data_IF_269683260426
#
_entry.id   IF_269683260426
#
_cell.length_a   1.000
_cell.length_b   1.000
_cell.length_c   1.000
_cell.angle_alpha   90.00
_cell.angle_beta   90.00
_cell.angle_gamma   90.00
#
_symmetry.space_group_name_H-M   'P 1'
#
loop_
_entity.id
_entity.type
_entity.pdbx_description
1 polymer ?
#
# COMPACT_ATOMS: atom_id res chain seq x y z
N UNK A 1 -11.05 -78.90 68.27
CA UNK A 1 -10.11 -78.16 67.26
C UNK A 1 -9.14 -78.12 67.37
N UNK A 2 -8.20 -79.04 67.14
CA UNK A 2 -7.38 -79.09 67.09
C UNK A 2 -6.28 -78.89 66.27
N UNK A 3 -5.07 -77.44 66.80
CA UNK A 3 -4.09 -77.15 66.13
C UNK A 3 -2.87 -78.47 65.04
N UNK A 4 -2.68 -78.48 64.03
CA UNK A 4 -1.46 -78.44 63.45
C UNK A 4 -0.73 -77.99 63.12
N UNK A 5 0.57 -78.41 63.69
CA UNK A 5 1.79 -77.71 63.31
C UNK A 5 2.62 -78.68 62.77
N UNK A 6 3.44 -78.59 61.96
CA UNK A 6 5.25 -78.77 61.39
C UNK A 6 5.23 -78.98 60.46
N UNK A 7 5.76 -77.90 59.51
CA UNK A 7 7.67 -78.21 59.12
C UNK A 7 7.63 -78.12 57.84
N UNK A 8 8.68 -77.75 56.51
CA UNK A 8 9.95 -78.04 57.07
C UNK A 8 10.30 -77.39 55.65
N UNK A 9 11.98 -76.54 56.32
CA UNK A 9 12.93 -76.19 54.89
C UNK A 9 13.06 -76.65 53.76
N UNK A 10 13.84 -75.36 53.00
CA UNK A 10 14.95 -76.03 52.02
C UNK A 10 14.48 -74.63 51.16
N UNK A 11 15.38 -73.63 50.39
CA UNK A 11 17.20 -73.70 50.59
C UNK A 11 17.69 -72.48 49.32
N UNK A 12 18.97 -71.69 50.24
CA UNK A 12 19.54 -70.60 49.42
C UNK A 12 19.83 -70.95 47.87
N UNK A 13 19.39 -70.78 47.28
CA UNK A 13 19.91 -70.50 45.70
C UNK A 13 20.24 -69.39 44.98
N UNK A 14 21.88 -69.25 44.86
CA UNK A 14 22.62 -68.44 44.48
C UNK A 14 22.16 -66.97 43.31
N UNK A 15 21.71 -65.61 43.30
CA UNK A 15 21.41 -64.66 42.69
C UNK A 15 22.29 -64.49 41.32
N UNK A 16 22.33 -64.80 40.02
CA UNK A 16 23.38 -64.11 39.06
C UNK A 16 22.82 -62.62 38.83
N UNK A 17 23.83 -61.74 38.89
CA UNK A 17 23.37 -60.06 38.43
C UNK A 17 22.77 -60.48 36.98
N UNK A 18 21.36 -59.97 36.83
CA UNK A 18 20.68 -59.31 35.49
C UNK A 18 21.13 -58.21 35.26
N UNK A 19 21.81 -57.94 34.05
CA UNK A 19 22.22 -56.49 33.60
C UNK A 19 21.23 -55.64 33.15
N UNK A 20 22.20 -54.45 34.37
CA UNK A 20 20.96 -53.27 34.14
C UNK A 20 20.82 -52.51 32.39
N UNK A 21 20.13 -52.61 32.08
CA UNK A 21 19.51 -51.72 30.90
C UNK A 21 19.38 -50.83 31.63
N UNK A 22 20.24 -49.64 30.73
CA UNK A 22 20.01 -48.39 30.76
C UNK A 22 19.07 -47.60 30.21
N UNK A 23 17.99 -47.32 31.13
CA UNK A 23 16.93 -46.34 30.66
C UNK A 23 17.53 -45.30 29.99
N UNK A 24 17.53 -45.27 28.60
CA UNK A 24 17.89 -43.82 27.80
C UNK A 24 16.54 -42.75 28.36
N UNK A 25 17.04 -42.23 29.21
CA UNK A 25 15.66 -40.88 29.63
C UNK A 25 15.71 -39.87 28.65
N UNK A 26 14.72 -39.99 27.61
CA UNK A 26 14.72 -39.45 26.34
C UNK A 26 14.18 -37.69 27.23
N UNK A 27 15.19 -37.12 27.16
CA UNK A 27 14.40 -35.69 27.67
C UNK A 27 14.21 -34.82 26.02
N UNK A 28 12.86 -35.54 26.30
CA UNK A 28 12.07 -34.67 25.74
C UNK A 28 12.84 -33.13 25.62
N UNK A 29 13.39 -32.47 25.31
CA UNK A 29 13.52 -30.55 25.06
C UNK A 29 12.61 -30.37 24.04
N UNK A 30 11.24 -30.23 24.43
CA UNK A 30 10.62 -29.56 23.71
C UNK A 30 11.31 -28.22 24.32
N UNK A 31 11.95 -27.73 23.12
CA UNK A 31 12.25 -25.82 23.15
C UNK A 31 11.24 -25.41 22.46
N UNK A 32 10.15 -25.16 22.78
CA UNK A 32 9.00 -24.46 22.06
C UNK A 32 9.36 -23.04 21.65
N UNK A 33 9.58 -23.02 19.86
CA UNK A 33 9.58 -21.89 19.50
C UNK A 33 9.26 -20.17 20.76
N UNK A 34 9.99 -19.36 20.59
CA UNK A 34 9.68 -18.03 21.02
C UNK A 34 7.98 -17.46 20.69
N UNK A 35 7.34 -17.28 21.33
CA UNK A 35 5.71 -16.90 20.87
C UNK A 35 6.37 -15.31 21.32
N UNK A 36 5.15 -14.40 20.23
CA UNK A 36 5.44 -13.15 19.84
C UNK A 36 5.65 -12.04 20.76
N UNK A 37 4.86 -12.46 22.18
CA UNK A 37 5.15 -11.31 23.12
C UNK A 37 6.76 -11.76 23.34
N UNK A 38 6.80 -12.66 23.53
CA UNK A 38 8.48 -13.05 24.43
C UNK A 38 9.20 -12.02 23.05
N UNK A 39 9.63 -12.56 21.79
CA UNK A 39 9.98 -12.24 20.42
C UNK A 39 10.01 -10.63 20.46
N UNK A 40 8.65 -10.02 20.70
CA UNK A 40 8.85 -8.37 21.25
C UNK A 40 9.83 -8.02 22.51
N UNK A 41 9.23 -8.61 23.69
CA UNK A 41 10.01 -8.23 24.98
C UNK A 41 11.55 -8.52 24.70
N UNK A 42 12.63 -9.76 23.97
CA UNK A 42 13.50 -9.67 23.52
C UNK A 42 14.36 -8.48 22.66
N UNK A 43 13.30 -7.53 21.72
CA UNK A 43 13.42 -6.43 20.78
C UNK A 43 13.66 -5.01 21.36
N UNK A 44 12.63 -4.99 22.09
CA UNK A 44 12.61 -3.83 22.77
C UNK A 44 14.20 -2.92 23.19
N UNK A 45 14.54 -3.62 24.23
CA UNK A 45 16.04 -3.47 24.25
C UNK A 45 16.80 -2.25 23.06
N UNK A 46 16.97 -2.98 22.28
CA UNK A 46 18.02 -2.59 21.61
C UNK A 46 17.06 -1.43 20.56
N UNK A 47 15.79 -1.52 20.82
CA UNK A 47 15.16 0.02 20.17
C UNK A 47 15.18 1.19 20.80
N UNK A 48 15.02 0.94 22.24
CA UNK A 48 15.45 1.98 23.34
C UNK A 48 16.78 2.38 23.00
N UNK A 49 17.72 1.53 23.33
CA UNK A 49 18.91 2.07 22.78
C UNK A 49 19.34 3.01 21.27
N UNK A 50 18.43 2.67 20.51
CA UNK A 50 18.47 3.09 19.09
C UNK A 50 17.59 4.79 19.75
N UNK A 51 17.19 4.83 20.26
CA UNK A 51 16.32 5.82 20.72
C UNK A 51 16.91 6.82 21.47
N UNK A 52 17.57 6.26 22.62
CA UNK A 52 18.79 6.65 23.02
C UNK A 52 19.45 7.62 22.03
N UNK A 53 20.12 7.05 21.24
CA UNK A 53 21.08 7.35 20.42
C UNK A 53 20.61 8.81 19.14
N UNK A 54 19.45 7.98 18.98
CA UNK A 54 18.81 9.25 17.82
C UNK A 54 18.61 10.55 19.00
N UNK A 55 18.28 10.58 19.70
CA UNK A 55 17.32 11.72 20.88
C UNK A 55 18.94 12.70 21.44
N UNK A 56 19.81 11.94 21.04
CA UNK A 56 21.32 12.57 21.66
C UNK A 56 21.47 13.56 19.98
N UNK A 57 21.53 13.46 18.91
CA UNK A 57 21.05 14.15 18.15
C UNK A 57 19.45 15.23 17.85
N UNK A 58 19.00 15.50 18.95
CA UNK A 58 17.88 16.04 19.17
C UNK A 58 17.51 17.40 18.27
N UNK A 59 18.69 18.03 18.33
CA UNK A 59 19.08 19.76 17.82
C UNK A 59 19.34 19.45 16.36
N UNK A 60 19.43 18.32 15.58
CA UNK A 60 20.06 18.64 14.67
C UNK A 60 18.34 19.09 13.81
N UNK A 61 18.87 19.93 12.59
CA UNK A 61 17.66 20.12 11.42
C UNK A 61 17.72 19.04 10.78
N UNK A 62 16.09 18.85 10.51
CA UNK A 62 16.08 17.75 9.46
C UNK A 62 15.14 18.15 8.59
N UNK A 63 14.74 19.56 8.46
CA UNK A 63 13.67 19.80 7.22
C UNK A 63 13.65 21.45 7.47
N UNK A 64 12.71 22.19 6.80
CA UNK A 64 12.15 23.84 6.81
C UNK A 64 11.43 23.59 7.19
N UNK A 65 10.26 24.59 7.83
CA UNK A 65 8.78 24.69 7.59
C UNK A 65 8.46 26.04 7.39
N UNK A 66 7.91 25.81 5.78
CA UNK A 66 7.28 27.11 5.39
C UNK A 66 6.00 26.61 5.65
N UNK A 67 4.96 28.09 5.43
CA UNK A 67 3.86 28.85 5.04
C UNK A 67 3.23 28.04 4.73
N UNK A 68 3.28 27.20 3.68
CA UNK A 68 1.95 26.10 2.84
C UNK A 68 2.66 24.76 3.32
N UNK A 69 3.24 24.31 4.30
CA UNK A 69 3.25 22.95 5.10
C UNK A 69 2.19 23.72 6.42
N UNK A 70 1.97 24.64 6.77
CA UNK A 70 1.35 24.54 7.60
C UNK A 70 -0.53 24.77 7.08
N UNK A 71 -0.40 25.15 6.17
CA UNK A 71 -1.77 26.00 5.03
C UNK A 71 -1.98 24.27 4.73
N UNK A 72 -1.33 23.51 4.12
CA UNK A 72 -1.41 22.37 3.10
C UNK A 72 -1.58 20.91 3.99
N UNK A 73 -1.75 20.95 5.07
CA UNK A 73 -2.20 19.97 6.02
C UNK A 73 -0.99 19.01 6.02
N UNK A 74 0.73 19.83 6.52
CA UNK A 74 1.55 19.37 6.54
C UNK A 74 2.54 18.89 5.70
N UNK A 75 1.46 18.79 4.71
CA UNK A 75 2.40 18.06 3.22
C UNK A 75 4.16 18.32 3.13
N UNK A 76 4.75 17.60 2.88
CA UNK A 76 6.40 17.42 2.75
C UNK A 76 7.05 17.30 3.54
N UNK A 77 6.73 17.68 5.09
CA UNK A 77 6.77 17.79 6.23
C UNK A 77 7.43 16.42 7.14
N UNK A 78 8.32 15.82 7.18
CA UNK A 78 9.16 14.66 8.20
C UNK A 78 8.61 15.53 9.87
N UNK A 79 7.39 14.79 10.08
CA UNK A 79 6.94 15.06 11.14
C UNK A 79 6.66 14.15 12.34
N UNK A 80 7.06 13.11 12.39
CA UNK A 80 6.73 11.68 12.64
C UNK A 80 7.43 10.53 12.90
N UNK A 81 7.23 10.15 13.70
CA UNK A 81 7.99 8.49 13.62
C UNK A 81 7.28 7.26 13.65
N UNK A 82 7.87 6.47 11.90
CA UNK A 82 6.93 5.32 12.11
C UNK A 82 8.09 3.98 12.44
N UNK A 83 8.06 2.72 12.47
CA UNK A 83 8.72 2.29 12.43
C UNK A 83 8.64 1.07 11.73
N UNK A 84 7.79 0.59 11.27
CA UNK A 84 7.27 -0.73 11.24
C UNK A 84 7.33 -0.84 9.49
N UNK A 85 7.20 0.37 8.47
CA UNK A 85 7.57 0.84 7.42
C UNK A 85 7.47 2.01 6.57
N UNK A 86 8.19 2.02 5.75
CA UNK A 86 8.79 3.17 5.00
C UNK A 86 8.45 3.57 3.62
N UNK A 87 8.07 4.44 2.56
CA UNK A 87 7.82 4.35 1.22
C UNK A 87 9.11 5.04 0.34
N UNK A 88 9.87 4.10 0.07
CA UNK A 88 10.98 4.36 -1.21
C UNK A 88 10.11 4.90 -2.06
N UNK A 89 11.08 6.64 -2.82
CA UNK A 89 10.18 7.20 -3.76
C UNK A 89 10.20 6.07 -5.20
N UNK A 90 11.18 5.22 -5.36
CA UNK A 90 11.46 4.74 -6.50
C UNK A 90 11.43 3.37 -6.62
N UNK A 91 11.04 2.45 -5.02
CA UNK A 91 10.93 0.93 -4.83
C UNK A 91 9.45 0.89 -4.30
N UNK A 92 8.65 1.80 -4.03
CA UNK A 92 7.60 1.74 -3.22
C UNK A 92 7.71 1.28 -1.60
N UNK A 93 6.71 0.68 -1.29
CA UNK A 93 6.18 0.68 0.75
C UNK A 93 7.39 -0.47 0.71
N UNK A 94 8.26 -0.44 1.45
CA UNK A 94 9.26 -1.51 2.35
C UNK A 94 8.77 -1.54 4.13
N UNK A 95 8.40 -2.49 4.45
CA UNK A 95 8.23 -3.71 5.52
C UNK A 95 9.75 -3.65 6.43
N UNK A 96 9.94 -2.98 7.10
CA UNK A 96 11.50 -3.07 7.89
C UNK A 96 12.34 -3.39 6.91
N UNK A 97 12.09 -2.65 5.49
CA UNK A 97 13.21 -2.60 4.46
C UNK A 97 13.15 -3.84 3.28
N UNK A 98 12.21 -4.75 3.77
CA UNK A 98 12.00 -5.84 2.77
C UNK A 98 10.71 -5.04 1.68
N UNK A 99 11.03 -5.54 0.50
CA UNK A 99 10.07 -5.08 -0.59
C UNK A 99 8.64 -6.13 -0.45
N UNK A 100 7.63 -5.84 -1.34
CA UNK A 100 6.66 -6.45 -1.08
C UNK A 100 6.86 -7.98 -2.01
N UNK A 101 7.91 -8.12 -3.12
CA UNK A 101 8.32 -9.22 -3.50
C UNK A 101 8.87 -9.96 -2.35
N UNK A 102 10.26 -9.55 -1.60
CA UNK A 102 10.66 -10.01 -0.70
C UNK A 102 9.84 -10.69 0.19
N UNK A 103 8.59 -9.95 0.81
CA UNK A 103 7.75 -10.61 1.94
C UNK A 103 6.98 -12.19 1.49
N UNK A 104 6.53 -11.70 0.11
CA UNK A 104 6.15 -12.83 -0.68
C UNK A 104 6.76 -14.24 -0.98
N UNK A 105 8.04 -13.86 -0.67
CA UNK A 105 9.17 -14.95 -1.10
C UNK A 105 9.31 -15.42 0.36
N UNK A 106 9.58 -14.30 1.33
CA UNK A 106 10.01 -14.95 2.68
C UNK A 106 8.97 -15.28 3.84
N UNK A 107 8.11 -14.65 3.74
CA UNK A 107 6.92 -15.01 4.89
C UNK A 107 6.19 -16.23 4.66
N UNK A 108 5.62 -16.92 6.16
CA UNK A 108 5.29 -17.93 6.21
C UNK A 108 3.90 -17.95 5.32
N UNK A 109 3.14 -19.24 4.41
CA UNK A 109 1.69 -19.19 4.04
C UNK A 109 0.69 -20.10 4.51
N UNK A 110 -0.38 -20.03 4.07
CA UNK A 110 -1.35 -21.05 4.78
C UNK A 110 -0.77 -22.39 4.30
N UNK A 111 -1.98 -22.98 5.33
CA UNK A 111 -1.75 -24.91 4.92
C UNK A 111 -1.91 -24.84 3.82
N UNK A 112 -2.65 -24.66 2.93
CA UNK A 112 -2.85 -24.42 1.30
C UNK A 112 -2.95 -23.09 0.78
N UNK A 113 -2.96 -22.85 -0.76
CA UNK A 113 -2.79 -21.55 -1.05
C UNK A 113 -1.35 -20.91 -1.06
N UNK A 114 -0.63 -20.04 -1.80
CA UNK A 114 0.47 -19.50 -2.14
C UNK A 114 1.01 -18.25 -1.97
N UNK A 115 -0.22 -17.45 -0.86
CA UNK A 115 0.13 -16.14 -0.80
C UNK A 115 0.59 -15.96 0.73
N UNK A 116 1.49 -15.40 1.05
CA UNK A 116 2.02 -14.74 2.44
C UNK A 116 0.81 -14.34 3.01
N UNK A 117 0.96 -15.03 4.62
CA UNK A 117 -0.24 -14.69 5.71
C UNK A 117 0.13 -13.27 6.46
N UNK A 118 -1.15 -12.20 6.53
CA UNK A 118 -1.40 -11.37 7.23
C UNK A 118 -0.50 -11.08 9.25
N UNK A 119 -0.72 -12.26 9.36
CA UNK A 119 -0.17 -12.76 10.75
C UNK A 119 1.29 -13.02 11.28
N UNK A 120 2.16 -13.18 9.53
CA UNK A 120 3.37 -13.39 9.59
C UNK A 120 3.91 -11.69 9.05
N UNK A 121 2.97 -11.10 8.01
CA UNK A 121 2.89 -9.95 7.96
C UNK A 121 3.36 -8.72 9.62
N UNK A 122 2.24 -9.00 10.10
CA UNK A 122 2.13 -8.42 11.99
C UNK A 122 2.87 -8.94 12.33
N UNK A 123 3.45 -10.32 12.57
CA UNK A 123 4.89 -10.04 13.30
C UNK A 123 5.97 -9.88 13.24
N UNK A 124 6.54 -9.54 11.67
CA UNK A 124 7.09 -8.82 10.87
C UNK A 124 7.59 -7.23 11.27
N UNK A 125 6.61 -6.76 11.13
CA UNK A 125 5.73 -5.04 11.60
C UNK A 125 6.46 -5.24 13.22
N UNK A 126 5.89 -5.74 14.21
CA UNK A 126 5.88 -5.87 15.31
C UNK A 126 7.36 -6.21 15.80
N UNK A 127 8.24 -7.32 15.42
CA UNK A 127 9.72 -7.67 16.29
C UNK A 127 10.73 -6.99 14.57
N UNK A 128 10.76 -6.99 13.65
CA UNK A 128 11.63 -6.49 12.63
C UNK A 128 11.93 -8.22 11.94
N UNK A 129 11.53 -9.19 12.76
CA UNK A 129 12.31 -10.67 12.18
C UNK A 129 11.10 -11.50 11.26
N UNK A 130 11.19 -12.23 10.29
CA UNK A 130 10.39 -13.15 9.71
C UNK A 130 10.39 -14.36 10.81
N UNK A 131 9.06 -14.42 10.98
CA UNK A 131 8.56 -15.52 11.81
C UNK A 131 9.02 -17.18 10.95
N UNK A 132 9.15 -17.91 11.68
CA UNK A 132 9.07 -19.72 11.11
C UNK A 132 7.17 -19.77 11.12
N UNK A 133 7.45 -21.13 10.44
CA UNK A 133 6.11 -21.28 10.30
C UNK A 133 5.12 -21.62 11.28
N UNK A 134 5.92 -22.66 12.61
CA UNK A 134 5.04 -22.91 13.32
C UNK A 134 4.73 -21.77 14.40
N UNK A 135 6.07 -20.38 14.23
CA UNK A 135 5.08 -19.42 15.31
C UNK A 135 4.17 -18.94 14.62
N UNK A 136 4.22 -18.75 13.51
CA UNK A 136 2.83 -17.94 12.49
C UNK A 136 1.42 -19.33 12.94
N UNK A 137 1.82 -20.57 12.92
CA UNK A 137 0.63 -21.49 13.27
C UNK A 137 0.36 -21.33 14.76
N UNK A 138 1.19 -20.98 15.82
CA UNK A 138 0.65 -20.80 17.10
C UNK A 138 0.13 -19.31 17.59
N UNK A 139 0.55 -18.57 16.79
CA UNK A 139 -0.22 -17.27 16.37
C UNK A 139 -1.18 -17.41 15.84
N UNK A 140 -1.61 -18.04 15.06
CA UNK A 140 -3.09 -17.92 14.30
C UNK A 140 -3.78 -18.69 15.33
N UNK A 141 -3.42 -19.57 16.02
CA UNK A 141 -4.39 -20.42 16.76
C UNK A 141 -4.92 -19.56 18.38
N UNK A 142 -3.85 -18.66 18.49
CA UNK A 142 -3.72 -17.36 19.80
C UNK A 142 -4.90 -16.61 19.06
N UNK A 143 -4.62 -15.95 18.22
CA UNK A 143 -5.96 -15.97 17.32
C UNK A 143 -7.13 -15.52 16.79
N UNK A 144 -7.50 -17.05 16.82
CA UNK A 144 -8.87 -17.85 16.19
C UNK A 144 -8.83 -18.19 17.77
N UNK A 145 -8.82 -18.34 19.25
CA UNK A 145 -9.01 -18.52 20.65
C UNK A 145 -9.78 -17.43 21.04
N UNK A 146 -9.03 -16.08 20.74
CA UNK A 146 -9.43 -14.83 21.16
C UNK A 146 -10.27 -14.00 20.12
N UNK A 147 -11.08 -14.64 19.18
CA UNK A 147 -12.04 -14.33 18.31
C UNK A 147 -13.39 -13.71 18.85
N UNK A 148 -13.51 -14.06 19.88
CA UNK A 148 -14.80 -14.52 20.54
C UNK A 148 -15.65 -12.97 20.79
N UNK A 149 -16.92 -12.90 20.37
CA UNK A 149 -17.08 -10.83 21.02
C UNK A 149 -17.96 -11.36 22.20
N UNK A 150 -17.73 -10.09 23.11
CA UNK A 150 -19.06 -10.05 24.33
C UNK A 150 -20.00 -9.89 23.93
N UNK A 151 -21.05 -10.70 24.82
CA UNK A 151 -22.07 -10.88 24.20
C UNK A 151 -23.28 -9.57 24.04
N UNK A 152 -22.52 -8.49 24.83
CA UNK A 152 -23.13 -7.11 24.65
C UNK A 152 -22.77 -6.16 23.36
N UNK A 153 -21.87 -6.76 22.80
CA UNK A 153 -21.04 -5.96 21.55
C UNK A 153 -22.02 -7.09 20.35
N UNK A 154 -21.87 -8.09 20.31
CA UNK A 154 -22.72 -8.75 19.33
C UNK A 154 -24.25 -8.52 19.25
N UNK A 155 -24.97 -8.22 20.50
CA UNK A 155 -26.17 -7.49 20.55
C UNK A 155 -26.54 -6.07 20.06
N UNK A 156 -25.28 -5.71 19.92
CA UNK A 156 -24.98 -4.12 19.62
C UNK A 156 -25.16 -3.91 18.22
N UNK A 157 -24.36 -5.33 17.61
CA UNK A 157 -24.05 -5.25 16.33
C UNK A 157 -25.29 -5.57 15.22
N UNK A 158 -26.49 -6.54 15.69
CA UNK A 158 -27.82 -7.11 15.75
C UNK A 158 -28.89 -5.83 15.82
N UNK A 159 -28.20 -5.36 16.24
CA UNK A 159 -29.44 -3.97 16.65
C UNK A 159 -29.73 -2.94 15.55
N UNK A 160 -28.32 -2.71 15.42
CA UNK A 160 -28.10 -1.63 14.54
C UNK A 160 -28.68 -1.29 13.03
N UNK A 161 -29.55 -0.14 12.72
CA UNK A 161 -30.04 0.26 11.91
C UNK A 161 -29.58 -0.13 10.38
N UNK A 162 -30.61 -0.91 9.51
CA UNK A 162 -30.03 -1.67 8.01
C UNK A 162 -29.29 -0.88 6.99
N UNK A 163 -29.97 0.47 7.25
CA UNK A 163 -29.15 1.84 6.37
C UNK A 163 -27.94 2.34 7.17
N UNK A 164 -27.63 2.08 8.25
CA UNK A 164 -26.40 2.63 9.00
C UNK A 164 -25.17 1.84 8.13
N UNK A 165 -24.20 2.64 8.03
CA UNK A 165 -23.33 2.69 6.63
C UNK A 165 -22.14 1.60 7.75
N UNK A 166 -21.54 0.65 7.10
CA UNK A 166 -20.82 -0.57 7.66
C UNK A 166 -19.47 -0.41 8.62
N UNK A 167 -18.98 1.12 7.89
CA UNK A 167 -17.83 1.45 8.81
C UNK A 167 -18.14 2.42 9.98
N UNK A 168 -19.36 3.41 10.17
CA UNK A 168 -20.28 3.41 11.44
C UNK A 168 -20.18 2.50 12.30
N UNK A 169 -20.81 1.06 11.82
CA UNK A 169 -21.02 -0.02 12.51
C UNK A 169 -19.93 -0.70 13.20
N UNK A 170 -18.62 -0.50 12.31
CA UNK A 170 -18.01 -1.33 12.58
C UNK A 170 -16.61 -0.01 13.72
N UNK A 171 -16.48 1.22 13.61
CA UNK A 171 -16.26 2.15 14.49
C UNK A 171 -16.92 2.22 15.98
N UNK A 172 -18.18 2.33 16.02
CA UNK A 172 -19.12 1.57 17.46
C UNK A 172 -18.85 0.64 18.15
N UNK A 173 -18.33 -0.83 17.01
CA UNK A 173 -18.12 -1.78 17.62
C UNK A 173 -16.64 -1.75 18.01
N UNK A 174 -15.73 -1.53 17.61
CA UNK A 174 -14.71 -1.39 18.02
C UNK A 174 -14.05 -0.47 19.69
N UNK A 175 -15.07 0.58 18.97
CA UNK A 175 -14.96 1.36 20.09
C UNK A 175 -15.85 0.70 21.30
N UNK A 176 -17.01 -0.08 21.55
CA UNK A 176 -17.29 -0.65 22.66
C UNK A 176 -16.63 -1.82 23.18
N UNK A 177 -15.49 -2.07 22.67
CA UNK A 177 -14.71 -3.46 22.79
C UNK A 177 -13.71 -2.92 23.94
N UNK A 178 -13.75 -1.53 23.97
CA UNK A 178 -12.91 -0.76 25.30
C UNK A 178 -13.47 -1.24 26.75
N UNK A 179 -14.14 -1.63 26.99
CA UNK A 179 -14.86 -2.07 28.08
C UNK A 179 -14.46 -3.48 28.55
N UNK A 180 -13.80 -4.03 27.90
CA UNK A 180 -12.57 -5.10 27.79
C UNK A 180 -10.91 -4.88 27.97
N UNK A 181 -10.93 -3.34 27.48
CA UNK A 181 -9.89 -3.26 27.66
C UNK A 181 -8.81 -3.36 28.80
N UNK A 182 -7.60 -4.10 28.87
CA UNK A 182 -6.67 -4.03 30.18
C UNK A 182 -5.70 -3.12 30.22
N UNK A 183 -5.32 -2.38 29.39
CA UNK A 183 -4.70 -1.17 29.46
C UNK A 183 -4.77 -0.34 30.18
N UNK A 184 -6.38 -0.21 29.85
CA UNK A 184 -7.79 1.08 30.51
C UNK A 184 -7.75 0.88 31.96
N UNK A 185 -7.82 -0.46 32.04
CA UNK A 185 -8.11 -0.60 33.94
C UNK A 185 -6.52 -0.81 34.29
N UNK A 186 -5.60 -1.35 33.58
CA UNK A 186 -4.21 -1.19 34.37
C UNK A 186 -3.63 -0.19 34.77
N UNK A 187 -3.89 1.07 34.07
CA UNK A 187 -3.22 2.47 33.88
C UNK A 187 -4.43 2.98 35.18
N UNK A 188 -5.78 2.82 35.39
CA UNK A 188 -6.13 3.52 36.54
C UNK A 188 -5.93 2.74 37.60
N UNK A 189 -5.28 1.67 37.54
CA UNK A 189 -4.60 1.17 38.94
C UNK A 189 -3.54 1.55 39.28
N UNK A 190 -2.44 2.21 38.29
CA UNK A 190 -1.15 3.30 38.59
C UNK A 190 0.07 2.49 38.18
N UNK A 191 -0.45 1.73 36.75
CA UNK A 191 0.07 1.47 35.94
C UNK A 191 2.15 2.02 35.84
N UNK A 192 3.24 1.43 35.67
CA UNK A 192 4.48 1.83 35.69
C UNK A 192 4.56 2.15 34.04
N UNK A 193 5.22 3.40 33.66
CA UNK A 193 5.25 3.69 32.05
C UNK A 193 5.78 3.05 31.86
N UNK A 194 7.10 2.08 32.26
CA UNK A 194 8.60 0.45 31.22
C UNK A 194 7.24 -0.50 30.87
N UNK A 195 6.36 -0.27 31.48
CA UNK A 195 5.31 -1.92 31.29
C UNK A 195 4.26 -1.37 30.36
N UNK A 196 3.82 -0.26 30.04
CA UNK A 196 2.54 0.46 29.59
C UNK A 196 2.33 -0.83 28.02
N UNK A 197 3.32 -0.96 27.75
CA UNK A 197 3.55 -1.97 26.22
C UNK A 197 3.06 -3.04 26.69
N UNK A 198 2.83 -3.76 27.82
CA UNK A 198 2.41 -5.48 27.87
C UNK A 198 0.64 -5.23 27.80
N UNK A 199 -0.10 -4.49 28.49
CA UNK A 199 -1.43 -4.67 28.17
C UNK A 199 -1.76 -3.69 27.05
N UNK A 200 -0.58 -2.73 25.87
CA UNK A 200 -1.46 -2.41 25.10
C UNK A 200 -1.21 -3.60 24.25
N UNK A 201 0.05 -4.60 24.52
CA UNK A 201 -0.25 -5.85 23.02
C UNK A 201 -1.15 -6.99 23.46
N UNK A 202 -1.84 -7.06 24.68
CA UNK A 202 -2.53 -7.81 24.97
C UNK A 202 -3.63 -7.18 24.36
N UNK A 203 -4.31 -5.91 24.73
CA UNK A 203 -5.30 -5.24 24.02
C UNK A 203 -5.42 -5.05 22.48
N UNK A 204 -4.20 -4.89 21.59
CA UNK A 204 -4.06 -5.34 20.09
C UNK A 204 -3.74 -6.50 19.68
N UNK A 205 -3.55 -7.40 20.34
CA UNK A 205 -4.02 -9.11 19.98
C UNK A 205 -5.60 -9.05 20.27
N UNK A 206 -6.14 -8.89 21.29
CA UNK A 206 -7.63 -9.17 21.43
C UNK A 206 -8.42 -8.34 20.52
N UNK A 207 -7.73 -7.01 19.84
CA UNK A 207 -8.37 -6.54 18.70
C UNK A 207 -8.70 -6.94 17.47
N UNK A 208 -7.53 -7.34 17.34
CA UNK A 208 -6.92 -8.09 16.01
C UNK A 208 -7.60 -9.61 15.73
N UNK A 209 -7.76 -10.15 16.96
CA UNK A 209 -8.27 -11.29 17.01
C UNK A 209 -9.87 -11.17 16.32
N UNK A 210 -10.47 -10.00 16.43
CA UNK A 210 -11.54 -9.63 17.00
C UNK A 210 -12.91 -9.08 15.48
N UNK A 211 -11.67 -8.47 15.13
CA UNK A 211 -11.63 -7.66 13.98
C UNK A 211 -12.66 -8.37 12.74
N UNK A 212 -12.21 -9.69 12.37
CA UNK A 212 -12.75 -10.16 11.20
C UNK A 212 -14.27 -10.65 11.86
N UNK A 213 -14.06 -10.87 13.05
CA UNK A 213 -15.61 -11.59 13.44
C UNK A 213 -16.98 -10.08 13.43
N UNK A 214 -16.59 -9.30 13.40
CA UNK A 214 -17.47 -7.96 13.60
C UNK A 214 -17.69 -7.28 11.98
N UNK A 215 -16.40 -7.67 11.53
CA UNK A 215 -16.46 -7.24 9.74
C UNK A 215 -17.65 -8.32 9.30
N UNK A 216 -17.45 -9.73 9.34
CA UNK A 216 -18.54 -10.58 8.79
C UNK A 216 -19.71 -10.21 9.32
N UNK A 217 -20.06 -10.04 10.92
CA UNK A 217 -21.44 -9.93 11.34
C UNK A 217 -21.67 -8.79 10.88
N UNK A 218 -21.27 -7.65 10.47
CA UNK A 218 -21.40 -6.54 9.90
C UNK A 218 -22.10 -6.45 8.22
N UNK A 219 -21.11 -7.60 7.50
CA UNK A 219 -21.44 -7.82 6.51
C UNK A 219 -22.68 -8.78 6.38
N UNK A 220 -22.63 -10.32 7.33
CA UNK A 220 -23.98 -10.87 7.65
C UNK A 220 -25.17 -9.75 7.51
N UNK A 221 -25.45 -9.12 8.37
CA UNK A 221 -26.47 -7.95 8.83
C UNK A 221 -26.72 -6.97 7.98
N UNK A 222 -26.12 -6.54 7.08
CA UNK A 222 -26.33 -5.39 5.92
C UNK A 222 -26.65 -5.79 4.86
N UNK A 223 -26.03 -7.14 4.33
CA UNK A 223 -25.87 -7.74 3.05
C UNK A 223 -26.61 -9.31 3.09
N UNK A 224 -26.53 -10.15 3.57
CA UNK A 224 -27.28 -11.21 3.70
C UNK A 224 -28.34 -11.24 4.42
N UNK A 225 -29.48 -10.48 5.24
CA UNK A 225 -30.42 -10.36 5.89
C UNK A 225 -30.18 -10.60 7.69
N UNK A 226 -29.25 -11.19 8.09
CA UNK A 226 -28.89 -10.73 9.30
C UNK A 226 -28.74 -12.15 9.49
N UNK A 227 -29.03 -12.69 11.08
CA UNK A 227 -28.62 -14.10 11.79
C UNK A 227 -27.43 -14.04 11.86
N UNK A 228 -27.26 -15.72 12.33
CA UNK A 228 -26.12 -16.35 12.75
C UNK A 228 -24.89 -16.48 11.57
N UNK A 229 -23.69 -16.14 11.75
CA UNK A 229 -22.72 -16.54 10.81
C UNK A 229 -22.68 -17.67 10.09
N UNK A 230 -22.35 -17.43 9.07
CA UNK A 230 -22.51 -18.65 8.34
C UNK A 230 -21.53 -20.30 8.51
N UNK A 231 -20.30 -19.66 9.29
CA UNK A 231 -19.29 -20.19 9.96
C UNK A 231 -19.01 -20.41 11.20
N UNK A 232 -18.59 -20.47 12.11
CA UNK A 232 -17.64 -20.94 13.53
C UNK A 232 -16.28 -20.29 13.12
N UNK A 233 -15.26 -19.84 14.21
CA UNK A 233 -13.82 -20.21 13.69
C UNK A 233 -13.05 -21.18 13.99
N UNK A 234 -12.21 -21.86 13.39
CA UNK A 234 -11.86 -23.41 13.14
C UNK A 234 -9.81 -22.49 13.98
N UNK A 235 -9.88 -23.44 14.91
CA UNK A 235 -8.73 -23.07 15.53
C UNK A 235 -7.28 -23.78 14.77
N UNK A 236 -7.73 -24.47 13.99
CA UNK A 236 -6.18 -25.04 12.83
C UNK A 236 -6.40 -24.07 11.60
N UNK A 237 -7.04 -23.06 11.49
CA UNK A 237 -6.92 -22.46 9.90
C UNK A 237 -6.20 -21.31 10.54
N UNK A 238 -6.05 -20.37 9.35
CA UNK A 238 -5.43 -18.91 9.55
C UNK A 238 -6.62 -17.79 10.18
N UNK A 239 -6.26 -16.90 10.07
CA UNK A 239 -6.85 -15.66 10.03
C UNK A 239 -7.86 -15.35 9.17
N UNK A 240 -7.26 -15.35 7.93
CA UNK A 240 -7.52 -14.93 6.84
C UNK A 240 -8.82 -16.07 6.25
N UNK A 241 -8.08 -17.13 6.10
CA UNK A 241 -9.22 -18.09 6.30
C UNK A 241 -10.43 -18.06 6.85
N UNK A 242 -10.50 -17.84 8.46
CA UNK A 242 -11.76 -17.81 9.00
C UNK A 242 -12.67 -16.44 9.18
N UNK A 243 -11.86 -15.39 7.99
CA UNK A 243 -12.82 -14.61 7.78
C UNK A 243 -13.33 -14.83 6.64
N UNK A 244 -12.68 -15.75 5.37
CA UNK A 244 -13.35 -15.83 4.51
C UNK A 244 -14.88 -16.87 4.90
N UNK A 245 -14.52 -18.09 5.52
CA UNK A 245 -15.25 -18.84 6.43
C UNK A 245 -16.48 -18.22 6.87
N UNK A 246 -16.14 -17.23 7.36
CA UNK A 246 -17.07 -16.29 7.68
C UNK A 246 -18.39 -15.39 6.99
N UNK A 247 -17.53 -14.98 6.11
CA UNK A 247 -18.33 -14.57 5.18
C UNK A 247 -18.93 -15.49 3.93
N UNK A 248 -18.89 -16.88 4.53
CA UNK A 248 -19.66 -17.75 3.59
C UNK A 248 -18.82 -17.99 2.17
N UNK A 249 -17.05 -17.88 2.37
CA UNK A 249 -16.81 -18.53 1.39
C UNK A 249 -15.29 -19.19 1.93
N UNK A 250 -15.82 -20.39 2.81
CA UNK A 250 -15.12 -21.42 3.24
C UNK A 250 -14.96 -22.16 2.23
N UNK A 251 -13.96 -23.36 2.98
CA UNK A 251 -14.05 -24.68 1.98
C UNK A 251 -13.20 -24.51 0.65
N UNK A 252 -12.95 -25.97 0.54
CA UNK A 252 -11.80 -25.91 -0.70
C UNK A 252 -11.98 -25.45 -2.13
N UNK A 253 -13.28 -25.55 -2.32
CA UNK A 253 -13.70 -24.47 -3.66
C UNK A 253 -13.68 -22.98 -3.54
N UNK A 254 -13.66 -22.40 -2.61
CA UNK A 254 -12.66 -20.99 -2.35
C UNK A 254 -12.13 -20.78 -2.12
N UNK A 255 -10.40 -21.32 -2.42
CA UNK A 255 -9.36 -21.69 -1.89
C UNK A 255 -8.50 -20.28 -2.77
N UNK A 256 -9.12 -20.20 -4.30
CA UNK A 256 -8.62 -18.84 -4.25
C UNK A 256 -9.06 -17.38 -4.06
N UNK A 257 -10.51 -16.92 -3.47
CA UNK A 257 -10.50 -16.01 -2.33
C UNK A 257 -9.94 -15.71 -1.19
N UNK A 258 -9.98 -17.21 -0.31
CA UNK A 258 -8.89 -17.65 0.34
C UNK A 258 -7.19 -16.68 0.49
N UNK A 259 -6.84 -17.04 -0.68
CA UNK A 259 -5.51 -16.26 -1.15
C UNK A 259 -5.10 -15.03 -1.72
N UNK A 260 -6.06 -14.20 -2.12
CA UNK A 260 -6.72 -13.04 -2.68
C UNK A 260 -7.13 -12.46 -1.08
N UNK A 261 -7.60 -12.94 -0.07
CA UNK A 261 -7.99 -12.13 0.80
C UNK A 261 -6.49 -12.08 2.04
N UNK A 262 -5.96 -13.14 1.60
CA UNK A 262 -4.41 -13.28 2.56
C UNK A 262 -3.43 -12.29 2.17
N UNK A 263 -3.41 -12.20 0.80
CA UNK A 263 -2.70 -11.05 0.05
C UNK A 263 -3.01 -9.70 -0.03
N UNK A 264 -4.68 -9.91 0.44
CA UNK A 264 -4.58 -8.36 0.32
C UNK A 264 -4.79 -7.74 2.15
N UNK A 265 -5.51 -8.56 2.53
CA UNK A 265 -4.89 -8.39 4.09
C UNK A 265 -3.62 -8.00 4.28
N UNK A 266 -2.35 -9.25 4.21
CA UNK A 266 -1.04 -8.28 3.85
C UNK A 266 -0.70 -7.53 3.42
N UNK A 267 -1.04 -6.84 2.60
CA UNK A 267 -0.58 -5.42 1.26
C UNK A 267 -0.66 -4.55 2.01
N UNK A 268 -2.53 -4.29 2.79
CA UNK A 268 -2.87 -3.20 3.34
C UNK A 268 -3.02 -3.04 5.04
N UNK A 269 -2.04 -3.67 5.23
CA UNK A 269 -1.70 -3.57 6.54
C UNK A 269 -0.75 -2.59 7.55
N UNK A 270 -0.08 -1.67 6.37
CA UNK A 270 0.56 -0.65 6.75
C UNK A 270 1.27 -0.13 5.61
N UNK A 271 1.17 1.77 5.94
CA UNK A 271 2.06 2.29 4.81
C UNK A 271 1.80 3.57 5.18
N UNK A 272 3.00 3.68 6.18
CA UNK A 272 4.27 4.38 6.76
C UNK A 272 3.10 5.04 8.09
N UNK A 273 3.36 6.17 9.14
CA UNK A 273 2.54 6.75 9.52
C UNK A 273 1.83 7.91 9.24
N UNK A 274 2.09 8.71 8.29
CA UNK A 274 1.72 10.35 7.55
C UNK A 274 -0.21 9.81 6.91
N UNK A 275 -0.91 9.02 6.31
CA UNK A 275 -1.83 8.36 6.65
C UNK A 275 -2.78 8.30 7.51
N UNK A 276 -4.16 9.12 7.18
CA UNK A 276 -4.92 9.73 8.08
C UNK A 276 -5.54 8.31 9.23
N UNK A 277 -5.48 7.38 8.56
CA UNK A 277 -5.30 5.63 9.81
C UNK A 277 -4.55 5.71 10.72
N UNK A 278 -3.02 5.98 9.87
CA UNK A 278 -2.42 5.89 11.25
C UNK A 278 -1.43 6.76 12.01
N UNK A 279 -2.10 7.84 11.72
CA UNK A 279 -1.82 9.57 12.60
C UNK A 279 -2.76 9.30 13.33
N UNK A 280 -4.26 9.24 13.27
CA UNK A 280 -5.35 9.46 14.07
C UNK A 280 -5.03 8.36 15.10
N UNK A 281 -4.90 7.13 14.98
CA UNK A 281 -4.42 5.98 15.69
C UNK A 281 -3.52 6.63 16.54
N UNK A 282 -1.91 7.11 16.25
CA UNK A 282 -1.14 7.22 16.47
C UNK A 282 -1.18 8.26 17.54
N UNK A 283 -1.97 9.25 17.11
CA UNK A 283 -2.54 10.53 18.13
C UNK A 283 -3.21 10.47 19.17
N UNK A 284 -4.44 9.47 19.14
CA UNK A 284 -5.18 9.30 20.00
C UNK A 284 -4.69 8.20 21.43
N UNK A 285 -3.88 7.32 20.93
CA UNK A 285 -2.96 6.70 21.31
C UNK A 285 -1.60 7.45 22.42
N UNK A 286 -1.61 8.68 21.44
CA UNK A 286 -0.27 9.34 22.26
C UNK A 286 -0.94 9.87 23.89
N UNK A 287 -2.39 10.35 23.48
CA UNK A 287 -3.06 10.87 24.67
C UNK A 287 -3.21 9.70 25.76
N UNK A 288 -2.32 8.16 25.70
CA UNK A 288 -2.61 7.08 26.43
C UNK A 288 -4.01 6.51 26.67
N UNK A 289 -4.74 6.83 25.75
CA UNK A 289 -5.98 6.09 24.91
C UNK A 289 -5.07 4.64 24.96
N UNK A 290 -6.02 3.45 25.45
CA UNK A 290 -6.01 2.33 24.73
C UNK A 290 -6.10 1.73 23.38
N UNK A 291 -5.89 0.36 22.44
CA UNK A 291 -5.83 0.35 21.30
C UNK A 291 -7.12 0.22 20.90
N UNK A 292 -8.17 -0.17 21.44
CA UNK A 292 -9.76 -0.10 20.91
C UNK A 292 -10.30 1.45 20.61
N UNK A 293 -10.12 1.82 21.44
CA UNK A 293 -10.09 4.07 21.00
C UNK A 293 -9.37 4.12 19.74
N UNK A 294 -8.16 3.97 20.18
CA UNK A 294 -7.17 4.54 19.05
C UNK A 294 -7.50 4.34 17.94
N UNK A 295 -7.85 3.10 17.59
CA UNK A 295 -8.13 2.57 16.39
C UNK A 295 -9.46 2.73 15.75
N UNK A 296 -10.46 2.48 16.76
CA UNK A 296 -12.13 2.99 16.63
C UNK A 296 -11.89 4.30 16.04
N UNK A 297 -11.04 5.37 16.42
CA UNK A 297 -11.13 6.98 15.88
C UNK A 297 -11.01 7.06 14.42
N UNK A 298 -10.50 5.85 13.42
CA UNK A 298 -9.83 6.66 12.58
C UNK A 298 -11.14 5.92 11.81
N UNK A 299 -11.54 4.44 12.51
CA UNK A 299 -12.92 3.59 11.73
C UNK A 299 -14.30 4.80 11.56
N UNK A 300 -13.95 5.70 12.42
CA UNK A 300 -15.13 6.84 12.52
C UNK A 300 -14.76 8.02 11.60
N UNK A 301 -13.38 8.14 11.07
CA UNK A 301 -13.08 8.89 10.18
C UNK A 301 -13.42 8.45 8.63
N UNK A 302 -13.46 6.97 8.97
CA UNK A 302 -13.45 6.65 7.55
C UNK A 302 -15.17 6.90 7.16
N UNK A 303 -16.26 7.40 8.14
CA UNK A 303 -17.17 8.18 7.54
C UNK A 303 -16.79 9.59 6.72
N UNK A 304 -16.61 9.23 5.15
CA UNK A 304 -15.93 10.43 4.36
C UNK A 304 -17.51 11.72 4.89
N UNK A 305 -17.12 12.46 5.52
CA UNK A 305 -17.80 13.68 4.72
C UNK A 305 -17.38 14.71 3.97
N UNK A 306 -16.46 13.53 2.81
CA UNK A 306 -16.69 13.38 1.66
C UNK A 306 -17.89 13.01 1.22
N UNK A 307 -17.84 13.12 -0.14
CA UNK A 307 -19.21 12.37 -0.71
C UNK A 307 -18.48 11.00 -0.17
N UNK A 308 -18.77 9.91 0.02
CA UNK A 308 -19.01 8.50 -0.23
C UNK A 308 -17.90 7.99 -1.69
N UNK A 309 -16.85 7.83 -1.34
CA UNK A 309 -15.50 7.28 -2.33
C UNK A 309 -16.55 5.60 -2.65
N UNK A 310 -17.87 5.43 -3.40
CA UNK A 310 -18.26 4.89 -4.33
C UNK A 310 -16.73 4.40 -5.23
N UNK A 311 -15.70 3.87 -4.83
CA UNK A 311 -14.78 3.43 -5.68
C UNK A 311 -14.33 4.66 -6.33
N UNK A 312 -13.56 5.46 -7.09
CA UNK A 312 -13.57 6.25 -8.23
C UNK A 312 -15.13 5.41 -8.58
N UNK A 313 -16.13 5.95 -8.79
CA UNK A 313 -17.15 6.05 -9.75
C UNK A 313 -16.01 7.15 -10.32
N UNK A 314 -14.85 6.39 -11.91
CA UNK A 314 -14.60 6.98 -12.65
C UNK A 314 -15.61 8.07 -12.97
N UNK A 315 -15.18 9.58 -13.25
CA UNK A 315 -16.03 10.00 -13.65
C UNK A 315 -16.92 9.64 -15.21
N UNK A 316 -18.13 9.40 -15.69
CA UNK A 316 -18.55 8.94 -16.39
C UNK A 316 -17.32 8.89 -17.77
N UNK A 317 -16.91 8.10 -18.45
CA UNK A 317 -15.75 8.59 -19.24
C UNK A 317 -16.44 9.58 -20.78
N UNK A 318 -17.79 9.07 -20.68
CA UNK A 318 -18.52 10.10 -21.46
C UNK A 318 -18.38 11.82 -21.34
N UNK A 319 -18.51 11.92 -20.21
CA UNK A 319 -18.90 13.56 -19.37
C UNK A 319 -17.19 13.93 -19.46
N UNK A 320 -16.01 13.15 -19.97
CA UNK A 320 -14.65 13.86 -20.42
C UNK A 320 -14.62 14.12 -21.89
N UNK A 321 -14.29 15.25 -22.21
CA UNK A 321 -14.61 15.74 -23.88
C UNK A 321 -13.76 16.94 -23.92
N UNK A 322 -13.33 16.32 -25.20
CA UNK A 322 -12.26 17.83 -25.66
C UNK A 322 -12.92 18.24 -26.69
N UNK A 323 -13.52 19.96 -26.10
CA UNK A 323 -14.36 20.83 -26.91
C UNK A 323 -13.81 20.99 -27.84
N UNK A 324 -12.57 21.50 -27.95
CA UNK A 324 -12.05 22.11 -29.47
C UNK A 324 -10.12 22.23 -29.28
N UNK A 325 -9.67 22.21 -30.03
CA UNK A 325 -8.11 22.04 -30.15
C UNK A 325 -8.32 23.44 -31.35
N UNK A 326 -7.01 24.13 -30.81
CA UNK A 326 -6.28 25.40 -31.09
C UNK A 326 -4.50 24.65 -31.22
N UNK A 327 -4.39 25.63 -32.38
CA UNK A 327 -2.61 25.41 -32.55
C UNK A 327 -1.96 26.87 -33.14
N UNK A 328 -0.74 26.78 -32.04
CA UNK A 328 0.11 27.93 -32.19
C UNK A 328 1.94 27.98 -32.54
N UNK A 329 2.03 28.05 -33.51
CA UNK A 329 3.52 28.28 -33.22
C UNK A 329 4.89 28.04 -34.89
N UNK A 330 6.04 27.82 -35.08
CA UNK A 330 6.42 28.43 -36.05
C UNK A 330 6.47 27.10 -37.06
N UNK A 331 6.23 25.62 -36.31
CA UNK A 331 6.13 24.46 -36.43
C UNK A 331 5.13 24.13 -36.91
N UNK A 332 3.57 24.67 -36.64
CA UNK A 332 2.03 24.04 -37.15
C UNK A 332 1.82 25.79 -37.45
N UNK A 333 2.09 26.22 -38.29
CA UNK A 333 1.28 27.17 -39.23
C UNK A 333 -0.49 26.87 -39.25
N UNK A 334 -1.28 28.36 -39.47
CA UNK A 334 -2.56 28.08 -39.65
C UNK A 334 -2.68 27.15 -40.97
N UNK A 335 -3.15 26.45 -41.33
CA UNK A 335 -4.05 25.21 -42.14
C UNK A 335 -2.92 24.08 -42.37
N UNK A 336 -1.83 23.89 -41.67
CA UNK A 336 -0.78 22.88 -41.69
C UNK A 336 -1.18 21.69 -40.66
N UNK A 337 -2.40 21.79 -39.92
CA UNK A 337 -2.30 20.89 -38.76
C UNK A 337 -3.97 20.06 -38.84
N UNK A 338 -4.02 19.16 -39.54
CA UNK A 338 -4.98 18.39 -38.95
C UNK A 338 -5.54 18.00 -37.67
N UNK A 339 -7.19 17.91 -37.60
CA UNK A 339 -7.14 17.72 -36.12
C UNK A 339 -8.62 16.82 -36.33
N UNK A 340 -8.08 15.58 -35.98
CA UNK A 340 -9.52 14.46 -35.77
C UNK A 340 -9.67 14.27 -34.24
N UNK A 341 -11.21 14.81 -34.16
CA UNK A 341 -11.31 14.20 -32.69
C UNK A 341 -12.67 12.89 -32.56
N UNK A 342 -11.90 12.26 -32.25
CA UNK A 342 -12.93 11.06 -31.99
C UNK A 342 -14.53 11.17 -31.80
N UNK A 343 -15.52 10.22 -32.73
CA UNK A 343 -16.89 10.16 -32.60
C UNK A 343 -17.34 10.52 -30.65
N UNK A 344 -16.55 9.77 -29.86
CA UNK A 344 -16.67 9.88 -28.31
C UNK A 344 -15.70 10.86 -27.48
N UNK A 345 -15.48 11.84 -27.94
CA UNK A 345 -14.35 13.04 -27.76
C UNK A 345 -13.24 12.59 -26.69
N UNK A 346 -12.99 11.07 -26.83
CA UNK A 346 -11.23 10.56 -25.58
C UNK A 346 -10.20 10.73 -26.67
N UNK A 347 -10.13 10.50 -27.82
CA UNK A 347 -9.28 10.80 -28.56
C UNK A 347 -8.97 12.04 -29.43
N UNK A 348 -8.07 12.74 -29.38
CA UNK A 348 -7.76 13.67 -30.54
C UNK A 348 -6.32 13.20 -31.23
N UNK A 349 -6.55 13.22 -32.42
CA UNK A 349 -5.14 13.31 -33.57
C UNK A 349 -4.85 14.54 -33.97
N UNK A 350 -3.98 14.56 -34.08
CA UNK A 350 -3.07 15.84 -34.95
C UNK A 350 -2.26 15.13 -35.63
N UNK A 351 -2.40 15.58 -36.92
CA UNK A 351 -1.92 15.18 -38.32
C UNK A 351 -0.87 16.45 -38.83
N UNK A 352 0.43 16.50 -38.47
CA UNK A 352 1.24 17.64 -38.79
C UNK A 352 2.19 17.51 -39.90
N UNK A 353 1.17 18.75 -41.17
CA UNK A 353 2.06 18.40 -42.39
C UNK A 353 3.03 19.69 -42.23
N UNK A 354 3.53 20.43 -41.73
CA UNK A 354 4.90 21.38 -41.98
C UNK A 354 5.29 21.41 -40.35
N UNK A 355 5.58 20.23 -39.99
CA UNK A 355 6.09 20.27 -38.53
C UNK A 355 7.48 19.57 -38.65
N UNK A 356 8.38 20.19 -39.02
CA UNK A 356 9.35 19.73 -40.02
C UNK A 356 10.66 20.77 -39.61
N UNK A 357 11.80 19.97 -39.00
CA UNK A 357 12.97 20.27 -38.76
C UNK A 357 14.28 19.96 -39.56
N UNK A 358 14.93 21.26 -39.99
CA UNK A 358 16.10 20.75 -40.98
C UNK A 358 17.80 21.01 -40.44
N UNK A 359 18.35 20.59 -40.44
CA UNK A 359 19.89 20.71 -40.54
C UNK A 359 21.06 20.40 -41.43
N UNK A 360 21.62 21.44 -42.13
CA UNK A 360 22.71 21.22 -42.73
C UNK A 360 23.21 22.10 -43.39
N UNK A 361 24.47 22.30 -44.36
CA UNK A 361 24.44 23.26 -44.90
C UNK A 361 23.59 24.19 -45.69
N UNK A 362 24.04 25.07 -45.69
CA UNK A 362 23.03 26.82 -46.38
C UNK A 362 21.65 26.61 -45.55
N UNK A 363 21.42 25.71 -44.79
CA UNK A 363 20.07 25.68 -44.11
C UNK A 363 19.74 26.97 -42.82
N UNK A 364 19.14 27.71 -42.92
CA UNK A 364 19.06 28.62 -42.05
C UNK A 364 18.86 28.17 -40.45
N UNK A 365 19.31 28.95 -39.22
CA UNK A 365 19.29 28.34 -38.16
C UNK A 365 17.85 28.48 -37.46
N UNK A 366 16.77 29.28 -38.03
CA UNK A 366 15.31 28.96 -37.81
C UNK A 366 14.82 27.99 -38.45
N UNK A 367 15.48 26.76 -39.01
CA UNK A 367 14.82 25.77 -39.97
C UNK A 367 15.14 24.64 -38.42
N UNK A 368 16.42 24.88 -37.88
CA UNK A 368 17.27 23.63 -36.95
C UNK A 368 15.94 23.98 -35.39
N UNK A 369 15.49 24.41 -35.47
CA UNK A 369 13.80 24.46 -33.68
C UNK A 369 12.68 24.64 -34.36
N UNK A 370 11.84 23.83 -34.27
CA UNK A 370 10.25 24.18 -34.37
C UNK A 370 9.81 23.95 -33.36
N UNK A 371 8.62 24.95 -33.12
CA UNK A 371 7.76 24.51 -31.80
C UNK A 371 6.75 24.85 -32.41
N UNK A 372 5.43 23.64 -32.04
CA UNK A 372 4.40 23.67 -31.90
C UNK A 372 3.04 23.93 -30.45
N UNK A 373 2.28 24.64 -30.12
CA UNK A 373 2.06 24.47 -28.83
C UNK A 373 0.25 24.56 -29.38
N UNK A 374 -0.25 23.35 -28.62
CA UNK A 374 -1.18 22.72 -28.94
C UNK A 374 -2.16 22.94 -27.84
N UNK A 375 -3.26 23.84 -27.67
CA UNK A 375 -4.41 24.45 -26.96
C UNK A 375 -5.48 23.56 -26.40
N UNK A 376 -5.69 22.56 -25.88
CA UNK A 376 -6.81 21.67 -25.47
C UNK A 376 -7.70 22.66 -24.54
N UNK A 377 -9.04 22.98 -24.94
CA UNK A 377 -10.28 22.99 -24.08
C UNK A 377 -10.86 21.45 -23.33
N UNK A 378 -10.68 21.28 -22.20
CA UNK A 378 -11.33 20.32 -21.99
C UNK A 378 -12.26 20.25 -21.16
N UNK A 379 -13.78 19.53 -21.03
CA UNK A 379 -15.02 19.95 -20.59
C UNK A 379 -14.35 18.21 -19.48
N UNK A 380 -15.14 18.53 -18.09
CA UNK A 380 -14.92 17.45 -17.35
C UNK A 380 -15.97 17.24 -16.00
N UNK A 381 -16.01 16.89 -15.13
CA UNK A 381 -17.05 16.86 -14.21
C UNK A 381 -16.23 18.06 -12.71
N UNK A 382 -17.58 18.40 -12.31
CA UNK A 382 -17.04 19.50 -11.18
C UNK A 382 -16.89 18.70 -10.14
N UNK A 383 -15.21 18.89 -9.13
CA UNK A 383 -14.75 18.06 -8.26
C UNK A 383 -14.22 16.90 -8.34
N UNK A 384 -13.28 16.92 -10.00
CA UNK A 384 -12.98 16.38 -10.32
C UNK A 384 -11.23 16.86 -11.17
N UNK A 385 -10.10 16.32 -10.89
CA UNK A 385 -9.08 17.17 -11.60
C UNK A 385 -8.34 15.79 -12.81
N UNK A 386 -8.06 16.57 -13.67
CA UNK A 386 -7.08 15.54 -14.49
C UNK A 386 -5.74 16.00 -14.94
N UNK A 387 -5.02 15.21 -15.10
CA UNK A 387 -3.41 15.14 -15.37
C UNK A 387 -2.91 14.56 -16.87
N UNK A 388 -2.20 14.57 -17.79
CA UNK A 388 -1.55 13.71 -18.65
C UNK A 388 -0.75 12.51 -17.95
N UNK A 389 -1.16 11.74 -18.16
CA UNK A 389 -0.15 10.24 -17.31
C UNK A 389 0.35 9.59 -18.88
N UNK A 390 -0.23 9.75 -20.04
CA UNK A 390 0.57 9.26 -21.41
C UNK A 390 0.70 9.85 -22.28
N UNK A 391 1.36 9.85 -23.27
CA UNK A 391 1.24 10.45 -24.72
C UNK A 391 1.97 10.06 -25.83
N UNK A 392 1.86 9.38 -26.84
CA UNK A 392 2.58 8.63 -27.71
C UNK A 392 2.73 9.94 -28.92
N UNK A 393 3.72 9.92 -29.63
CA UNK A 393 4.19 10.77 -30.77
C UNK A 393 5.11 9.71 -31.62
N UNK A 394 4.57 10.15 -32.77
CA UNK A 394 5.01 9.08 -34.22
C UNK A 394 5.51 10.10 -35.45
N UNK A 395 6.91 10.05 -35.99
CA UNK A 395 7.56 10.91 -36.76
C UNK A 395 8.53 10.44 -37.30
N UNK A 396 9.51 11.13 -38.36
CA UNK A 396 10.17 10.26 -39.01
C UNK A 396 11.62 10.96 -38.90
N UNK A 397 12.81 10.27 -39.12
CA UNK A 397 14.01 11.09 -38.24
C UNK A 397 15.32 10.43 -39.27
N UNK A 398 15.52 10.97 -39.70
CA UNK A 398 16.54 10.92 -41.05
C UNK A 398 17.99 11.74 -40.39
N UNK A 399 19.30 11.54 -39.70
CA UNK A 399 20.14 11.90 -39.32
C UNK A 399 21.73 11.75 -39.24
N UNK A 400 22.23 12.26 -40.28
CA UNK A 400 23.80 11.75 -40.78
C UNK A 400 24.61 11.49 -39.69
N UNK A 401 25.33 10.69 -39.13
CA UNK A 401 26.53 10.73 -38.23
C UNK A 401 27.10 12.40 -37.55
N UNK A 402 26.70 12.11 -36.36
CA UNK A 402 27.62 13.52 -35.85
C UNK A 402 26.30 14.84 -36.00
N UNK A 403 25.30 14.51 -36.47
CA UNK A 403 23.98 15.16 -35.72
C UNK A 403 22.88 14.44 -35.03
N UNK A 404 22.49 15.40 -33.93
CA UNK A 404 21.41 14.93 -33.13
C UNK A 404 20.17 15.77 -32.88
N UNK A 405 19.14 14.99 -32.81
CA UNK A 405 17.99 15.90 -32.76
C UNK A 405 17.41 15.66 -31.56
N UNK A 406 16.40 16.40 -30.52
CA UNK A 406 15.89 16.15 -29.13
C UNK A 406 14.56 16.92 -29.44
N UNK A 407 13.39 15.70 -29.37
CA UNK A 407 12.35 16.18 -29.08
C UNK A 407 11.92 16.26 -27.61
N UNK A 408 11.19 17.46 -27.23
CA UNK A 408 10.54 17.95 -26.02
C UNK A 408 9.06 17.91 -25.86
N UNK A 409 8.70 17.72 -24.87
CA UNK A 409 7.43 18.03 -25.17
C UNK A 409 6.90 18.59 -23.05
N UNK A 410 6.65 19.68 -23.30
CA UNK A 410 6.36 20.16 -22.30
C UNK A 410 4.63 20.13 -22.09
N UNK A 411 3.93 20.25 -20.85
CA UNK A 411 2.60 20.21 -20.60
C UNK A 411 2.24 21.01 -19.20
N UNK A 412 1.64 21.70 -19.51
CA UNK A 412 1.12 22.77 -18.38
C UNK A 412 -0.49 22.83 -19.12
N UNK A 413 -1.01 23.50 -17.30
CA UNK A 413 -2.32 24.16 -17.34
C UNK A 413 -2.52 26.00 -17.90
N UNK A 414 -3.27 26.08 -18.38
CA UNK A 414 -3.27 28.04 -18.40
C UNK A 414 -3.64 28.50 -17.52
N UNK A 415 -4.45 27.94 -16.32
CA UNK A 415 -4.90 28.82 -14.86
C UNK A 415 -3.32 28.18 -14.00
N UNK A 416 -2.60 27.78 -14.26
CA UNK A 416 -1.56 27.44 -13.52
C UNK A 416 -0.37 27.36 -14.14
N UNK A 417 0.13 28.27 -15.06
CA UNK A 417 1.09 28.43 -16.43
C UNK A 417 2.95 28.20 -15.88
N UNK A 418 2.92 28.52 -14.36
CA UNK A 418 3.92 27.75 -13.94
C UNK A 418 4.39 27.24 -13.27
N UNK A 419 3.50 26.04 -12.94
CA UNK A 419 3.81 24.44 -13.35
C UNK A 419 3.75 23.79 -14.05
N UNK A 420 4.93 23.28 -14.96
CA UNK A 420 5.35 22.91 -15.99
C UNK A 420 5.90 21.84 -15.92
N UNK A 421 5.74 20.64 -16.68
CA UNK A 421 6.38 19.09 -16.70
C UNK A 421 7.12 19.12 -18.24
N UNK A 422 8.19 18.83 -18.37
CA UNK A 422 8.84 18.46 -19.87
C UNK A 422 9.37 17.35 -20.00
N UNK A 423 9.39 16.32 -20.88
CA UNK A 423 9.87 15.39 -20.69
C UNK A 423 10.74 15.51 -22.66
N UNK A 424 11.31 14.61 -22.78
CA UNK A 424 12.70 14.76 -23.93
C UNK A 424 13.04 13.29 -24.34
N UNK A 425 13.10 13.31 -25.96
CA UNK A 425 14.09 12.13 -26.35
C UNK A 425 14.80 12.75 -27.29
N UNK A 426 15.86 12.31 -26.93
CA UNK A 426 17.03 12.21 -28.29
C UNK A 426 17.37 11.07 -28.61
N UNK A 427 17.73 11.86 -30.53
CA UNK A 427 18.51 10.61 -31.28
C UNK A 427 19.62 11.59 -31.61
N UNK A 428 20.79 10.27 -31.58
CA UNK A 428 21.38 10.39 -32.00
C UNK A 428 22.09 10.17 -34.09
N UNK A 429 22.04 10.71 -34.71
CA UNK A 429 22.43 10.37 -35.70
C UNK A 429 23.34 9.36 -36.42
N UNK A 430 23.22 8.36 -37.53
CA UNK A 430 24.35 7.62 -38.05
C UNK A 430 23.20 5.64 -37.70
N UNK A 431 23.94 4.96 -38.04
CA UNK A 431 23.28 3.61 -38.14
C UNK A 431 22.20 3.83 -38.87
N UNK A 432 20.98 3.33 -38.63
CA UNK A 432 19.79 3.24 -38.69
C UNK A 432 19.03 4.59 -39.11
N UNK A 433 19.52 5.89 -38.28
CA UNK A 433 18.71 7.03 -38.64
C UNK A 433 19.52 7.48 -40.17
N UNK A 434 20.49 7.17 -40.58
CA UNK A 434 21.40 7.79 -41.14
C UNK A 434 20.06 7.40 -42.81
N UNK A 435 19.47 6.64 -43.41
CA UNK A 435 19.01 5.94 -44.30
C UNK A 435 17.12 6.64 -43.81
N UNK A 436 17.04 7.15 -42.85
CA UNK A 436 16.19 7.67 -42.62
C UNK A 436 14.87 6.13 -41.51
N UNK A 437 13.98 6.99 -40.35
CA UNK A 437 13.16 5.73 -39.95
C UNK A 437 12.13 5.96 -39.22
N UNK A 438 11.28 5.30 -39.34
CA UNK A 438 9.74 5.86 -38.02
C UNK A 438 10.72 6.07 -36.95
N UNK A 439 10.07 7.12 -35.62
CA UNK A 439 10.86 6.61 -34.32
C UNK A 439 8.89 6.91 -33.79
N UNK A 440 9.20 6.01 -32.58
CA UNK A 440 8.27 6.67 -31.65
C UNK A 440 8.48 7.15 -30.56
N UNK A 441 7.91 8.14 -29.92
CA UNK A 441 8.33 8.76 -28.51
C UNK A 441 7.02 8.59 -27.90
N UNK A 442 7.31 7.63 -26.68
CA UNK A 442 6.13 7.73 -25.55
C UNK A 442 6.49 8.43 -24.22
N UNK A 443 5.77 9.03 -23.68
CA UNK A 443 5.93 9.75 -23.06
C UNK A 443 5.07 9.29 -21.74
N UNK A 444 5.86 9.15 -20.66
CA UNK A 444 4.85 8.47 -19.05
C UNK A 444 5.50 9.19 -18.24
N UNK A 445 4.40 10.00 -18.01
CA UNK A 445 5.04 11.10 -16.78
C UNK A 445 4.62 10.86 -15.29
N UNK A 446 5.59 10.49 -14.03
CA UNK A 446 5.96 9.92 -13.61
C UNK A 446 4.99 10.83 -12.41
N UNK A 447 4.15 10.16 -11.81
CA UNK A 447 3.30 10.52 -10.59
C UNK A 447 3.38 11.47 -9.51
N UNK A 448 4.87 11.97 -9.50
CA UNK A 448 5.40 13.20 -8.48
C UNK A 448 5.43 14.52 -9.88
N UNK A 449 5.55 14.44 -10.89
CA UNK A 449 5.06 15.35 -12.01
C UNK A 449 4.54 15.55 -12.93
N UNK A 450 3.23 14.52 -12.37
CA UNK A 450 2.00 14.86 -12.95
C UNK A 450 1.38 16.36 -12.01
N UNK A 451 1.49 16.88 -13.52
CA UNK A 451 0.84 18.55 -13.19
C UNK A 451 -0.68 17.95 -13.68
N UNK A 452 -1.46 18.81 -12.56
CA UNK A 452 -3.60 18.79 -12.41
C UNK A 452 -4.06 19.95 -12.69
N UNK A 453 -4.75 19.97 -13.24
CA UNK A 453 -5.71 20.95 -14.06
C UNK A 453 -6.17 21.55 -12.37
N UNK A 454 -6.90 22.73 -12.04
CA UNK A 454 -7.37 23.39 -10.99
C UNK A 454 -8.97 22.56 -11.05
N UNK A 455 -9.48 22.53 -10.13
CA UNK A 455 -10.85 21.71 -9.58
C UNK A 455 -11.61 22.77 -10.29
N UNK A 456 -12.39 22.00 -11.28
CA UNK A 456 -13.21 23.01 -12.38
C UNK A 456 -14.33 22.21 -13.07
N UNK A 457 -14.76 22.99 -13.98
CA UNK A 457 -15.75 21.96 -14.76
C UNK A 457 -15.31 22.62 -16.33
N UNK A 458 -14.25 22.96 -16.59
CA UNK A 458 -13.18 23.10 -18.08
C UNK A 458 -12.40 23.74 -17.36
N UNK A 459 -11.10 23.82 -18.73
CA UNK A 459 -9.42 23.86 -18.17
C UNK A 459 -9.02 23.62 -19.77
N UNK A 460 -7.90 25.04 -19.61
CA UNK A 460 -7.44 24.33 -20.92
C UNK A 460 -5.84 24.27 -20.81
N UNK A 461 -5.25 22.55 -21.32
CA UNK A 461 -4.30 21.63 -21.26
C UNK A 461 -3.43 22.28 -22.81
N UNK A 462 -2.19 23.07 -22.44
CA UNK A 462 -1.11 23.33 -23.00
C UNK A 462 -0.36 21.73 -23.59
N UNK A 463 0.18 21.88 -24.35
CA UNK A 463 1.21 20.71 -24.71
C UNK A 463 2.01 21.39 -26.09
N UNK A 464 2.99 22.18 -25.52
CA UNK A 464 4.36 22.90 -26.13
C UNK A 464 5.32 21.31 -26.60
N UNK A 465 5.05 21.57 -27.64
CA UNK A 465 6.15 20.18 -28.91
C UNK A 465 7.33 21.10 -28.97
N UNK A 466 8.57 20.48 -29.04
CA UNK A 466 9.84 21.78 -29.93
C UNK A 466 10.91 20.79 -30.43
N UNK A 467 11.04 20.45 -31.25
CA UNK A 467 12.02 19.59 -31.82
C UNK A 467 13.14 20.98 -32.16
N UNK A 468 14.40 20.00 -31.83
CA UNK A 468 15.77 20.84 -31.97
C UNK A 468 16.88 20.19 -32.45
N UNK A 469 17.33 20.25 -33.78
CA UNK A 469 18.42 19.88 -34.67
C UNK A 469 19.95 20.46 -34.09
N UNK A 470 21.46 19.60 -33.77
CA UNK A 470 22.17 20.19 -33.10
C UNK A 470 22.82 18.83 -34.15
N UNK A 471 24.56 19.68 -34.72
CA UNK A 471 25.37 19.21 -35.47
C UNK A 471 26.70 19.38 -35.02
N UNK A 472 27.47 18.43 -34.59
CA UNK A 472 29.13 18.52 -34.55
C UNK A 472 30.00 18.80 -35.87
N UNK A 473 29.02 18.09 -36.85
CA UNK A 473 29.70 18.27 -38.33
C UNK A 473 29.10 19.04 -39.24
N UNK A 474 29.87 19.85 -39.30
CA UNK A 474 29.34 21.27 -40.21
C UNK A 474 28.91 21.03 -41.55
N UNK A 475 29.42 19.77 -42.12
CA UNK A 475 28.62 18.98 -43.57
C UNK A 475 27.64 18.30 -43.38
N UNK A 476 26.96 17.90 -42.19
CA UNK A 476 26.25 16.71 -42.34
C UNK A 476 25.40 17.46 -41.98
N UNK A 477 24.27 16.20 -42.59
CA UNK A 477 22.66 16.70 -42.93
C UNK A 477 21.82 16.32 -41.64
N UNK A 478 20.42 16.79 -41.72
CA UNK A 478 19.74 15.72 -40.62
C UNK A 478 18.42 16.40 -40.92
N UNK A 479 17.48 15.84 -40.49
CA UNK A 479 15.75 16.28 -40.80
C UNK A 479 15.26 15.01 -39.66
N UNK A 480 13.93 15.86 -39.00
CA UNK A 480 12.84 15.10 -38.21
C UNK A 480 11.68 15.80 -38.42
N UNK A 481 10.77 15.09 -38.49
CA UNK A 481 9.35 15.16 -38.91
C UNK A 481 8.31 14.81 -37.59
#
# INVERSE_FOLDING_TARGET
MAMNIRRTTRALGALRPMAARSAVNARQYSTSEPDLKTTLKEAIPAKRELLKKVKAHSNKVIGEVKVENTLGGMRGLKAMVWEGSVLDANEGIRFHGRTIKDCQKELPKGKTGTEMLPEAMFWLLLTGQVPSTNQVRQFSRELAEQAQLPAFVSKMLDDFPTDLHPMTQFAMAVSALNYTSKFAKAYENGLNKADYWEPTFDDSISLLAKLPTIAAKIYQNSYRGGGALPAEVDLGQDWSYNFAAMLGKGGKENENFQDLLRLYLALHGDHEGGNVSAHATHLVGSALSDPFLSYSAVLALARPRFPTVVGPSTPNPNEIQIVSAQFSGSGCPQGSVSTTISPDRTVITFGFDRFQTYIGPGIPFAERTKNCNLHLNLRYPSGFQFAVVESTYHGFAQLDQGVSGTFFSTYFFSQDAGATTTTSTSIEGGGIWKDGQVYTKQDVIPTAALIWAQCGASGILNVNNRINLVSRVPSAYGSIT
#
